data_IF_105370106403
#
_entry.id   IF_105370106403
#
_cell.length_a   1.000
_cell.length_b   1.000
_cell.length_c   1.000
_cell.angle_alpha   90.00
_cell.angle_beta   90.00
_cell.angle_gamma   90.00
#
_symmetry.space_group_name_H-M   'P 1'
#
loop_
_entity.id
_entity.type
_entity.pdbx_description
1 polymer ?
#
# COMPACT_ATOMS: atom_id res chain seq x y z
N UNK A 1 2.93 -26.60 -10.86
CA UNK A 1 1.20 -27.01 -11.20
C UNK A 1 0.85 -27.36 -12.21
N UNK A 2 -0.19 -27.86 -12.92
CA UNK A 2 -0.72 -27.88 -14.49
C UNK A 2 -2.03 -26.55 -14.33
N UNK A 3 -1.53 -26.10 -15.53
CA UNK A 3 -2.71 -24.80 -15.75
C UNK A 3 -3.60 -25.23 -16.98
N UNK A 4 -4.74 -25.41 -16.67
CA UNK A 4 -6.00 -25.72 -17.55
C UNK A 4 -6.62 -24.50 -18.18
N UNK A 5 -7.72 -24.38 -18.90
CA UNK A 5 -8.67 -23.12 -19.28
C UNK A 5 -9.36 -23.34 -17.88
N UNK A 6 -9.98 -24.65 -17.31
CA UNK A 6 -10.70 -24.75 -16.44
C UNK A 6 -10.29 -23.95 -14.95
N UNK A 7 -8.75 -24.21 -14.63
CA UNK A 7 -7.72 -23.39 -13.74
C UNK A 7 -7.26 -22.46 -13.35
N UNK A 8 -7.18 -21.89 -14.72
CA UNK A 8 -6.49 -20.34 -15.22
C UNK A 8 -7.07 -19.44 -14.34
N UNK A 9 -8.30 -19.21 -14.15
CA UNK A 9 -8.84 -18.20 -13.24
C UNK A 9 -8.04 -18.34 -11.97
N UNK A 10 -8.34 -19.50 -11.10
CA UNK A 10 -8.10 -19.88 -9.80
C UNK A 10 -6.47 -19.78 -9.40
N UNK A 11 -6.13 -20.34 -10.64
CA UNK A 11 -4.74 -21.15 -10.31
C UNK A 11 -3.23 -20.22 -10.47
N UNK A 12 -4.09 -19.37 -11.68
CA UNK A 12 -2.91 -18.45 -11.87
C UNK A 12 -3.32 -17.11 -11.23
N UNK A 13 -4.26 -16.66 -12.08
CA UNK A 13 -5.01 -15.01 -11.92
C UNK A 13 -5.08 -15.04 -10.57
N UNK A 14 -5.84 -15.58 -9.95
CA UNK A 14 -6.16 -15.02 -8.09
C UNK A 14 -4.71 -15.79 -7.22
N UNK A 15 -4.07 -17.13 -7.70
CA UNK A 15 -2.98 -17.12 -7.27
C UNK A 15 -2.17 -16.26 -7.50
N UNK A 16 -2.05 -15.40 -8.63
CA UNK A 16 -1.38 -13.56 -8.65
C UNK A 16 -1.45 -12.45 -7.98
N UNK A 17 -2.81 -12.70 -7.18
CA UNK A 17 -3.16 -11.64 -6.37
C UNK A 17 -2.21 -11.55 -4.99
N UNK A 18 -1.98 -12.98 -4.48
CA UNK A 18 -1.00 -13.08 -3.10
C UNK A 18 0.26 -13.15 -3.49
N UNK A 19 1.15 -13.88 -4.69
CA UNK A 19 1.87 -13.99 -4.79
C UNK A 19 2.45 -14.23 -6.12
N UNK A 20 3.74 -13.72 -7.03
CA UNK A 20 4.19 -13.90 -8.21
C UNK A 20 3.57 -15.21 -8.49
N UNK A 21 3.47 -15.55 -9.79
CA UNK A 21 3.22 -16.57 -10.51
C UNK A 21 3.84 -17.09 -11.93
N UNK A 22 4.87 -17.81 -11.62
CA UNK A 22 6.00 -17.74 -13.07
C UNK A 22 5.46 -18.90 -13.72
N UNK A 23 4.16 -18.81 -15.30
CA UNK A 23 3.89 -19.60 -16.11
C UNK A 23 5.13 -19.75 -16.95
N UNK A 24 5.64 -21.31 -17.09
CA UNK A 24 6.23 -22.36 -18.15
C UNK A 24 5.28 -22.66 -19.23
N UNK A 25 5.25 -21.61 -20.22
CA UNK A 25 4.74 -22.33 -21.49
C UNK A 25 5.68 -23.61 -22.50
N UNK A 26 5.66 -24.96 -22.06
CA UNK A 26 6.41 -25.61 -22.61
C UNK A 26 5.39 -26.84 -23.51
N UNK A 27 5.99 -27.64 -24.12
CA UNK A 27 5.76 -28.88 -25.23
C UNK A 27 6.50 -29.74 -25.08
N UNK A 28 6.02 -31.54 -24.87
CA UNK A 28 6.93 -32.39 -24.85
C UNK A 28 8.24 -32.93 -25.91
N UNK A 29 7.93 -32.17 -27.09
CA UNK A 29 8.71 -31.76 -28.20
C UNK A 29 10.00 -30.93 -27.96
N UNK A 30 10.01 -29.97 -27.13
CA UNK A 30 10.45 -28.56 -26.92
C UNK A 30 11.92 -29.45 -26.51
N UNK A 31 12.92 -29.47 -27.27
CA UNK A 31 14.30 -30.05 -26.16
C UNK A 31 14.83 -28.76 -25.27
N UNK A 32 14.59 -27.37 -25.17
CA UNK A 32 15.33 -26.47 -24.44
C UNK A 32 14.34 -26.34 -23.29
N UNK A 33 12.97 -26.38 -23.59
CA UNK A 33 12.29 -26.50 -22.07
C UNK A 33 12.62 -27.96 -21.23
N UNK A 34 12.93 -29.28 -21.86
CA UNK A 34 13.34 -30.00 -20.63
C UNK A 34 14.93 -29.71 -20.13
N UNK A 35 15.59 -28.53 -20.33
CA UNK A 35 16.69 -27.91 -19.52
C UNK A 35 16.30 -26.86 -18.86
N UNK A 36 14.96 -26.73 -19.21
CA UNK A 36 14.87 -25.09 -18.64
C UNK A 36 13.72 -25.46 -17.05
N UNK A 37 12.73 -26.39 -17.28
CA UNK A 37 11.94 -26.74 -16.83
C UNK A 37 12.23 -27.16 -15.02
N UNK A 38 13.32 -28.14 -14.99
CA UNK A 38 13.62 -28.86 -13.18
C UNK A 38 14.57 -27.11 -13.10
N UNK A 39 15.59 -26.55 -13.79
CA UNK A 39 16.10 -25.25 -13.27
C UNK A 39 14.94 -23.99 -12.56
N UNK A 40 13.89 -24.21 -12.85
CA UNK A 40 12.66 -23.10 -12.64
C UNK A 40 12.03 -23.79 -11.28
N UNK A 41 12.23 -25.17 -11.25
CA UNK A 41 11.66 -26.04 -9.87
C UNK A 41 12.44 -25.98 -8.86
N UNK A 42 14.17 -26.25 -9.36
CA UNK A 42 14.60 -25.83 -8.11
C UNK A 42 14.56 -24.61 -7.48
N UNK A 43 14.44 -23.44 -8.56
CA UNK A 43 14.26 -21.91 -8.31
C UNK A 43 13.12 -22.05 -7.47
N UNK A 44 12.12 -22.62 -7.41
CA UNK A 44 11.04 -22.47 -6.70
C UNK A 44 11.05 -22.68 -5.37
N UNK A 45 11.67 -23.94 -5.09
CA UNK A 45 11.92 -24.88 -3.99
C UNK A 45 13.17 -23.28 -3.26
N UNK A 46 13.69 -23.12 -3.95
CA UNK A 46 14.88 -22.53 -3.16
C UNK A 46 14.30 -20.54 -2.67
N UNK A 47 13.60 -20.32 -3.69
CA UNK A 47 13.07 -19.10 -3.18
C UNK A 47 11.64 -19.21 -2.11
N UNK A 48 11.79 -20.61 -1.63
CA UNK A 48 11.03 -20.77 -0.08
C UNK A 48 9.43 -20.16 -0.40
N UNK A 49 8.86 -20.50 -0.86
CA UNK A 49 7.08 -20.07 -1.68
C UNK A 49 7.08 -18.39 -1.96
N UNK A 50 7.77 -17.30 -1.89
CA UNK A 50 8.15 -16.28 -2.73
C UNK A 50 7.43 -15.78 -3.79
N UNK A 51 7.65 -17.45 -5.40
CA UNK A 51 7.06 -17.43 -6.08
C UNK A 51 6.34 -18.55 -6.24
N UNK A 52 5.42 -18.90 -6.99
CA UNK A 52 5.22 -20.36 -7.98
C UNK A 52 4.95 -20.60 -8.92
N UNK A 53 5.21 -21.61 -9.44
CA UNK A 53 5.76 -22.32 -10.53
C UNK A 53 4.50 -23.00 -11.25
N UNK A 54 3.77 -22.25 -11.93
CA UNK A 54 2.99 -22.74 -13.27
C UNK A 54 3.77 -23.35 -14.34
N UNK A 55 2.81 -24.60 -14.84
CA UNK A 55 2.89 -25.07 -16.05
C UNK A 55 2.00 -24.84 -17.22
N UNK A 56 2.58 -24.68 -18.51
CA UNK A 56 1.35 -24.81 -19.37
C UNK A 56 1.37 -25.28 -21.00
N UNK A 57 1.30 -26.88 -21.08
CA UNK A 57 1.53 -27.23 -22.06
C UNK A 57 1.01 -27.13 -23.55
N UNK A 58 1.48 -26.35 -24.73
CA UNK A 58 1.37 -25.51 -25.19
C UNK A 58 0.19 -26.38 -25.92
N UNK A 59 0.36 -27.70 -27.00
CA UNK A 59 -0.29 -28.49 -27.67
C UNK A 59 -1.94 -28.57 -27.22
N UNK A 60 -1.63 -28.97 -25.56
CA UNK A 60 -3.08 -28.99 -24.62
C UNK A 60 -3.90 -28.02 -24.84
N UNK A 61 -3.26 -26.74 -24.64
CA UNK A 61 -3.81 -25.54 -24.46
C UNK A 61 -3.20 -24.57 -25.25
N UNK A 62 -3.64 -24.83 -26.48
CA UNK A 62 -3.03 -23.68 -27.25
C UNK A 62 -4.47 -22.10 -27.48
N UNK A 63 -5.30 -22.11 -26.77
CA UNK A 63 -5.95 -21.07 -26.91
C UNK A 63 -5.12 -20.26 -25.99
N UNK A 64 -4.58 -20.47 -24.55
CA UNK A 64 -4.32 -19.53 -23.56
C UNK A 64 -2.64 -19.20 -23.91
N UNK A 65 -1.89 -20.44 -24.44
CA UNK A 65 -0.60 -19.99 -25.11
C UNK A 65 -0.50 -19.32 -26.14
N UNK A 66 -1.58 -19.40 -27.36
CA UNK A 66 -1.52 -18.34 -28.13
C UNK A 66 -2.07 -16.98 -27.96
N UNK A 67 -2.68 -17.01 -26.56
CA UNK A 67 -3.30 -15.41 -26.36
C UNK A 67 -1.96 -14.94 -25.95
N UNK A 68 -1.09 -15.46 -24.85
CA UNK A 68 -0.13 -15.23 -24.46
C UNK A 68 0.73 -14.61 -25.33
N UNK A 69 1.34 -15.45 -26.05
CA UNK A 69 2.16 -15.32 -27.37
C UNK A 69 1.80 -14.12 -28.01
N UNK A 70 0.65 -14.07 -28.87
CA UNK A 70 0.30 -12.92 -29.22
C UNK A 70 0.87 -12.02 -28.30
N UNK A 71 0.30 -11.36 -27.01
CA UNK A 71 0.52 -10.22 -26.45
C UNK A 71 1.51 -9.89 -25.95
N UNK A 72 2.63 -10.97 -25.66
CA UNK A 72 4.08 -10.70 -26.03
C UNK A 72 4.86 -10.33 -27.50
N UNK A 73 4.08 -10.95 -28.07
CA UNK A 73 4.52 -10.55 -29.67
C UNK A 73 5.53 -12.11 -30.09
N UNK A 74 5.49 -13.47 -29.72
CA UNK A 74 6.49 -14.22 -29.09
C UNK A 74 5.61 -15.37 -30.07
N UNK A 75 6.73 -16.28 -30.54
CA UNK A 75 6.49 -17.51 -31.62
C UNK A 75 6.80 -18.74 -31.50
N UNK A 76 8.16 -18.66 -30.27
CA UNK A 76 8.87 -19.82 -29.80
C UNK A 76 8.38 -20.05 -28.41
N UNK A 77 8.15 -21.59 -28.11
CA UNK A 77 8.46 -22.14 -26.97
C UNK A 77 10.12 -22.64 -26.62
N UNK A 78 10.42 -22.62 -25.08
CA UNK A 78 9.95 -22.37 -24.09
C UNK A 78 10.03 -20.40 -23.83
N UNK A 79 8.68 -20.06 -23.62
CA UNK A 79 8.28 -18.90 -23.17
C UNK A 79 7.65 -18.91 -22.03
N UNK A 80 8.12 -18.31 -20.67
CA UNK A 80 7.70 -17.90 -19.46
C UNK A 80 6.81 -16.61 -19.62
N UNK A 81 5.82 -16.75 -18.02
CA UNK A 81 5.36 -14.95 -18.56
C UNK A 81 5.19 -14.87 -16.59
N UNK A 82 4.99 -14.00 -16.18
CA UNK A 82 5.47 -13.94 -15.42
C UNK A 82 3.64 -12.84 -14.55
N UNK A 83 3.11 -13.40 -13.80
CA UNK A 83 1.98 -12.79 -13.30
C UNK A 83 1.87 -12.52 -11.88
N UNK A 84 1.59 -11.09 -11.55
CA UNK A 84 1.52 -10.52 -10.63
C UNK A 84 0.22 -9.64 -10.38
N UNK A 85 -0.45 -9.10 -9.70
CA UNK A 85 -1.88 -8.57 -8.97
C UNK A 85 -2.38 -8.73 -10.09
N UNK A 86 -2.91 -10.29 -10.34
CA UNK A 86 -3.60 -10.77 -11.65
C UNK A 86 -3.37 -10.26 -13.12
N UNK A 87 -2.20 -10.01 -13.23
CA UNK A 87 -1.68 -9.28 -14.30
C UNK A 87 -0.27 -9.86 -14.85
N UNK A 88 -1.00 -10.26 -16.15
CA UNK A 88 0.83 -10.79 -16.81
C UNK A 88 1.86 -9.31 -16.74
N UNK A 89 2.77 -9.84 -16.12
CA UNK A 89 3.87 -8.03 -16.02
C UNK A 89 5.10 -8.31 -16.65
N UNK A 90 5.56 -9.58 -17.00
CA UNK A 90 6.94 -9.27 -17.41
C UNK A 90 6.75 -10.55 -18.32
N UNK A 91 7.67 -11.34 -19.31
CA UNK A 91 7.95 -12.65 -19.87
C UNK A 91 9.33 -12.78 -20.28
N UNK A 92 9.62 -14.15 -20.77
CA UNK A 92 11.28 -14.18 -21.24
C UNK A 92 11.12 -15.66 -21.88
N UNK A 93 11.77 -15.50 -23.49
CA UNK A 93 12.15 -16.71 -24.24
C UNK A 93 13.09 -17.16 -24.12
N UNK A 94 12.91 -18.45 -24.15
CA UNK A 94 14.01 -19.61 -24.84
C UNK A 94 14.79 -20.13 -23.19
N UNK A 95 15.87 -21.05 -23.24
CA UNK A 95 16.14 -21.75 -21.68
C UNK A 95 17.35 -20.68 -21.46
N UNK A 96 17.41 -19.72 -20.46
CA UNK A 96 18.43 -18.96 -19.93
C UNK A 96 19.38 -19.59 -19.12
N UNK A 97 19.88 -19.41 -18.55
CA UNK A 97 21.24 -19.81 -17.52
C UNK A 97 20.78 -19.47 -16.27
N UNK A 98 20.89 -19.70 -14.66
CA UNK A 98 20.12 -19.90 -13.46
C UNK A 98 20.10 -18.31 -13.28
N UNK A 99 21.24 -17.85 -13.46
CA UNK A 99 21.97 -16.44 -13.19
C UNK A 99 20.90 -15.64 -13.31
N UNK A 100 20.26 -15.71 -14.84
CA UNK A 100 19.77 -14.70 -15.75
C UNK A 100 17.75 -14.88 -15.61
N UNK A 101 17.52 -15.90 -15.05
CA UNK A 101 16.37 -16.05 -14.02
C UNK A 101 16.31 -15.65 -12.90
N UNK A 102 17.31 -15.88 -12.17
CA UNK A 102 17.40 -14.92 -11.07
C UNK A 102 17.42 -13.70 -10.95
N UNK A 103 18.15 -13.16 -12.00
CA UNK A 103 17.97 -11.94 -12.73
C UNK A 103 16.44 -11.22 -12.82
N UNK A 104 16.03 -12.11 -13.67
CA UNK A 104 14.42 -11.94 -13.96
C UNK A 104 13.32 -11.99 -12.70
N UNK A 105 13.52 -12.86 -11.83
CA UNK A 105 12.83 -12.97 -10.97
C UNK A 105 12.79 -12.08 -9.66
N UNK A 106 14.02 -11.37 -9.29
CA UNK A 106 14.45 -11.05 -8.60
C UNK A 106 13.77 -9.45 -8.77
N UNK A 107 13.68 -9.21 -9.64
CA UNK A 107 12.54 -7.44 -10.11
C UNK A 107 11.48 -7.84 -9.72
N UNK A 108 10.72 -8.65 -9.44
CA UNK A 108 9.36 -8.94 -9.52
C UNK A 108 8.85 -9.54 -8.16
N UNK A 109 9.81 -10.49 -7.53
CA UNK A 109 9.52 -10.48 -6.46
C UNK A 109 10.09 -10.85 -4.88
N UNK A 110 9.81 -10.38 -4.02
CA UNK A 110 10.33 -9.64 -3.06
C UNK A 110 11.51 -10.51 -2.24
N UNK A 111 12.40 -10.09 -2.13
CA UNK A 111 13.64 -10.51 -1.24
C UNK A 111 13.43 -11.15 0.07
N UNK A 112 13.97 -11.71 0.99
CA UNK A 112 13.95 -12.57 1.90
C UNK A 112 13.02 -11.48 3.12
N UNK A 113 14.19 -10.50 2.86
CA UNK A 113 14.13 -9.73 4.10
C UNK A 113 12.37 -8.95 3.99
N UNK A 114 12.47 -8.66 2.36
CA UNK A 114 11.12 -7.63 2.15
C UNK A 114 9.45 -8.70 2.58
N UNK A 115 9.70 -9.96 2.19
CA UNK A 115 9.02 -10.93 2.56
C UNK A 115 8.18 -11.18 3.76
N UNK A 116 9.54 -11.24 4.73
CA UNK A 116 9.99 -11.65 6.25
C UNK A 116 9.11 -10.41 6.85
N UNK A 117 9.37 -8.93 6.21
CA UNK A 117 9.05 -7.56 7.11
C UNK A 117 7.13 -7.72 6.79
N UNK A 118 6.98 -8.14 5.17
CA UNK A 118 5.51 -8.36 4.86
C UNK A 118 4.80 -9.24 5.66
N UNK A 119 4.94 -10.25 6.02
CA UNK A 119 4.28 -10.88 7.42
C UNK A 119 4.39 -10.74 8.56
N UNK A 120 5.03 -10.03 9.38
CA UNK A 120 4.96 -9.19 10.43
C UNK A 120 4.23 -7.90 10.33
N UNK A 121 4.11 -7.62 9.01
CA UNK A 121 3.21 -6.25 9.00
C UNK A 121 1.88 -7.17 8.82
N UNK A 122 1.88 -8.24 7.93
CA UNK A 122 0.22 -8.72 7.89
C UNK A 122 -0.23 -9.51 9.98
N UNK A 123 1.05 -9.51 10.42
CA UNK A 123 0.38 -10.26 11.81
C UNK A 123 0.11 -8.99 12.70
N UNK A 124 0.38 -7.90 12.24
CA UNK A 124 -0.12 -6.48 12.97
C UNK A 124 -1.43 -5.91 12.16
N UNK A 125 -1.77 -6.11 11.35
CA UNK A 125 -2.82 -5.83 11.00
C UNK A 125 -4.00 -7.64 11.74
N UNK A 126 -3.96 -7.85 11.84
CA UNK A 126 -4.59 -9.16 12.70
C UNK A 126 -5.20 -8.59 13.75
N UNK A 127 -3.74 -8.05 14.50
CA UNK A 127 -3.67 -8.05 15.86
C UNK A 127 -4.82 -6.75 16.30
N UNK A 128 -4.61 -5.66 15.34
CA UNK A 128 -5.45 -4.87 14.67
C UNK A 128 -6.42 -4.61 15.22
N UNK A 129 -7.30 -5.88 14.36
CA UNK A 129 -8.82 -5.62 14.10
C UNK A 129 -9.10 -7.37 15.54
N UNK A 130 -8.07 -7.57 16.29
CA UNK A 130 -8.72 -8.67 17.54
C UNK A 130 -8.43 -7.17 18.57
N UNK A 131 -8.18 -6.24 18.76
CA UNK A 131 -8.13 -5.17 19.53
C UNK A 131 -6.75 -4.95 20.56
N UNK A 132 -5.43 -5.29 19.89
CA UNK A 132 -4.31 -5.77 20.46
C UNK A 132 -3.20 -4.69 19.87
N UNK A 133 -3.45 -3.67 20.09
CA UNK A 133 -2.86 -2.47 19.59
C UNK A 133 -1.45 -2.44 19.74
N UNK A 134 -1.08 -2.72 21.15
CA UNK A 134 0.59 -2.88 21.91
C UNK A 134 1.20 -4.31 20.95
N UNK A 135 0.97 -5.16 20.93
CA UNK A 135 1.10 -6.60 20.12
C UNK A 135 1.29 -6.25 18.72
N UNK A 136 0.52 -5.36 18.25
CA UNK A 136 0.39 -5.11 16.64
C UNK A 136 1.68 -3.90 17.03
N UNK A 137 2.02 -3.03 17.58
CA UNK A 137 2.98 -1.93 17.37
C UNK A 137 4.39 -2.73 17.55
N UNK A 138 4.36 -3.80 18.48
CA UNK A 138 5.44 -4.54 18.49
C UNK A 138 5.90 -5.07 17.20
N UNK A 139 5.19 -6.02 16.20
CA UNK A 139 4.91 -6.51 14.66
C UNK A 139 5.57 -5.35 14.20
N UNK A 140 4.68 -4.14 14.03
CA UNK A 140 5.36 -2.96 12.91
C UNK A 140 6.53 -2.58 13.13
N UNK A 141 7.22 -2.91 14.56
CA UNK A 141 8.76 -2.49 14.96
C UNK A 141 9.68 -3.48 14.05
N UNK A 142 9.44 -4.61 14.70
CA UNK A 142 10.02 -5.43 13.89
C UNK A 142 10.05 -5.52 12.55
N UNK A 143 8.87 -5.40 11.48
CA UNK A 143 8.89 -5.21 10.37
C UNK A 143 9.88 -4.20 9.22
N UNK A 144 9.35 -2.93 10.18
CA UNK A 144 10.46 -2.06 10.00
C UNK A 144 11.71 -2.30 10.18
N UNK A 145 12.23 -2.90 11.16
CA UNK A 145 13.67 -3.14 11.70
C UNK A 145 14.48 -4.36 10.41
N UNK A 146 13.68 -5.21 10.16
CA UNK A 146 13.62 -5.84 8.59
C UNK A 146 13.93 -5.27 7.67
N UNK A 147 12.74 -4.46 7.02
CA UNK A 147 12.99 -3.66 6.31
C UNK A 147 12.72 -2.19 6.68
N UNK A 148 14.16 -1.63 6.36
CA UNK A 148 13.69 -0.30 6.66
C UNK A 148 13.75 0.41 5.83
N UNK A 149 13.96 -0.05 4.58
CA UNK A 149 13.62 0.86 3.22
C UNK A 149 12.11 0.98 3.03
N UNK A 150 11.34 -0.22 3.25
CA UNK A 150 9.72 0.29 3.12
C UNK A 150 9.19 1.19 3.71
N UNK A 151 9.05 2.26 3.18
CA UNK A 151 8.15 3.61 3.65
C UNK A 151 6.67 3.73 4.19
N UNK A 152 5.74 2.10 3.59
CA UNK A 152 4.20 1.95 4.05
C UNK A 152 4.69 1.21 5.19
N UNK A 153 5.04 0.33 5.62
CA UNK A 153 5.44 -0.02 6.61
C UNK A 153 5.68 0.58 7.77
N UNK A 154 6.51 1.61 7.34
CA UNK A 154 7.33 2.30 8.44
C UNK A 154 5.83 3.59 8.54
N UNK A 155 4.83 3.76 7.93
CA UNK A 155 3.77 5.14 7.91
C UNK A 155 3.13 4.15 8.63
N UNK A 156 2.79 2.99 8.91
CA UNK A 156 2.04 2.23 9.80
C UNK A 156 2.68 2.34 10.98
N UNK A 157 3.53 1.81 11.34
CA UNK A 157 4.47 2.09 12.93
C UNK A 157 3.59 3.27 13.01
N UNK A 158 4.68 4.20 12.20
CA UNK A 158 4.45 5.72 12.76
C UNK A 158 2.74 5.93 13.43
N UNK A 159 1.45 5.76 12.27
CA UNK A 159 0.44 5.68 12.94
C UNK A 159 -0.33 4.76 14.04
N UNK A 160 0.55 3.73 14.07
CA UNK A 160 0.27 2.97 15.56
C UNK A 160 0.90 4.08 16.93
N UNK A 161 1.97 4.20 16.89
CA UNK A 161 2.86 5.10 17.56
C UNK A 161 2.16 6.04 17.78
N UNK A 162 0.96 6.94 17.16
CA UNK A 162 0.72 8.20 16.96
C UNK A 162 -0.65 7.53 17.99
N UNK A 163 -1.19 6.94 17.46
CA UNK A 163 -2.38 6.21 17.91
C UNK A 163 -2.69 6.17 19.68
N UNK A 164 -1.35 5.34 19.69
CA UNK A 164 -1.18 5.35 20.83
C UNK A 164 -0.37 5.90 22.15
N UNK A 165 -0.94 7.39 21.30
CA UNK A 165 0.80 8.57 22.07
C UNK A 165 1.84 8.86 22.25
N UNK A 166 2.79 7.90 21.96
CA UNK A 166 4.11 7.34 21.75
C UNK A 166 4.68 8.47 21.03
N UNK A 167 4.32 9.84 21.31
CA UNK A 167 5.03 10.65 20.36
C UNK A 167 6.58 10.79 20.28
N UNK A 168 7.26 10.53 21.53
CA UNK A 168 8.69 10.23 21.19
C UNK A 168 9.25 9.51 19.90
N UNK A 169 8.55 8.24 20.66
CA UNK A 169 9.06 7.55 19.51
C UNK A 169 8.50 7.57 17.82
N UNK A 170 7.52 7.78 17.31
CA UNK A 170 7.30 8.56 16.33
C UNK A 170 7.87 9.49 15.85
N UNK A 171 8.58 10.88 16.63
CA UNK A 171 9.40 11.63 16.13
C UNK A 171 10.83 11.21 15.78
N UNK A 172 11.36 9.92 15.96
CA UNK A 172 12.59 9.18 16.27
C UNK A 172 12.44 8.04 14.86
N UNK A 173 10.70 7.36 14.64
CA UNK A 173 10.81 7.19 13.37
C UNK A 173 10.84 7.35 12.36
N UNK A 174 9.92 8.56 12.09
CA UNK A 174 9.86 9.98 11.72
C UNK A 174 11.08 10.07 10.74
N UNK A 175 12.03 10.29 11.24
CA UNK A 175 13.43 11.40 10.95
C UNK A 175 13.61 10.66 9.78
N UNK A 176 14.37 9.47 10.07
CA UNK A 176 14.80 9.17 8.52
C UNK A 176 13.93 8.84 7.41
N UNK A 177 12.73 9.40 7.50
CA UNK A 177 12.26 9.42 6.32
C UNK A 177 11.26 11.30 6.18
N UNK A 178 11.43 11.77 7.28
CA UNK A 178 11.37 13.17 6.89
C UNK A 178 11.29 13.95 5.35
N UNK A 179 12.40 13.72 4.91
CA UNK A 179 12.54 14.76 3.73
C UNK A 179 11.80 14.28 2.68
N UNK A 180 11.12 12.81 2.84
CA UNK A 180 10.19 12.19 1.55
C UNK A 180 9.13 12.39 1.90
N UNK A 181 8.78 13.62 2.75
CA UNK A 181 7.15 14.35 3.00
C UNK A 181 6.44 14.81 1.77
N UNK A 182 7.18 15.31 0.96
CA UNK A 182 6.79 16.24 0.07
C UNK A 182 6.71 15.07 -1.56
N UNK A 183 6.86 14.04 -1.55
CA UNK A 183 6.73 12.80 -2.35
C UNK A 183 5.50 11.96 -1.92
N UNK A 184 5.32 11.55 -0.60
CA UNK A 184 4.49 10.65 0.07
C UNK A 184 3.28 11.84 1.03
N UNK A 185 2.25 11.68 0.72
CA UNK A 185 1.22 12.68 1.44
C UNK A 185 0.81 11.81 3.04
N UNK A 186 1.32 10.51 3.02
CA UNK A 186 0.68 10.01 3.99
C UNK A 186 2.14 9.90 5.25
N UNK A 187 3.51 9.89 4.91
CA UNK A 187 4.34 10.46 5.65
C UNK A 187 3.69 12.21 6.23
N UNK A 188 3.63 12.78 5.00
CA UNK A 188 3.00 14.58 5.31
C UNK A 188 2.26 14.26 6.31
N UNK A 189 1.56 13.68 6.42
CA UNK A 189 0.48 13.44 7.05
C UNK A 189 0.46 13.49 8.87
N UNK A 190 1.19 12.07 8.52
CA UNK A 190 1.98 11.56 10.29
C UNK A 190 2.66 12.72 10.65
N UNK A 191 3.89 13.45 9.74
CA UNK A 191 4.62 14.69 10.10
C UNK A 191 3.83 15.96 11.22
N UNK A 192 2.60 16.14 10.09
CA UNK A 192 1.74 17.04 10.52
C UNK A 192 0.91 16.61 11.93
N UNK A 193 0.79 15.46 12.39
CA UNK A 193 0.22 14.45 13.64
C UNK A 193 0.98 14.90 14.92
N UNK A 194 2.45 14.27 14.22
CA UNK A 194 3.31 14.33 15.52
C UNK A 194 3.60 15.76 15.70
N UNK A 195 3.44 17.02 15.12
CA UNK A 195 4.00 18.27 15.54
C UNK A 195 2.43 19.01 16.00
N UNK A 196 1.59 18.09 15.80
CA UNK A 196 0.42 18.74 16.62
C UNK A 196 0.05 17.87 17.91
N UNK A 197 0.61 16.81 18.59
CA UNK A 197 1.21 15.98 19.39
C UNK A 197 2.49 16.65 20.30
N UNK A 198 3.57 16.89 20.16
CA UNK A 198 4.04 17.80 20.33
C UNK A 198 3.41 19.31 20.55
N UNK A 199 2.60 20.16 19.94
CA UNK A 199 2.59 21.29 20.39
C UNK A 199 1.18 21.15 21.52
N UNK A 200 0.55 20.27 21.68
CA UNK A 200 -0.74 19.99 22.09
C UNK A 200 0.04 19.49 23.96
N UNK A 201 1.27 19.02 23.73
CA UNK A 201 1.59 18.66 25.17
C UNK A 201 1.45 20.75 25.88
N UNK A 202 1.69 21.16 25.06
CA UNK A 202 2.62 22.63 25.81
C UNK A 202 1.78 23.42 25.55
N UNK A 203 -0.37 23.65 25.03
CA UNK A 203 -0.66 24.53 24.50
C UNK A 203 -1.34 24.98 25.72
N UNK A 204 -1.95 25.87 25.63
CA UNK A 204 -3.07 26.93 26.59
C UNK A 204 -4.03 26.42 26.66
N UNK A 205 -4.50 26.52 27.91
CA UNK A 205 -6.23 25.61 28.47
C UNK A 205 -6.86 25.77 27.63
N UNK A 206 -7.88 24.77 27.26
CA UNK A 206 -8.69 25.35 26.45
C UNK A 206 -9.85 26.35 26.33
N UNK A 207 -10.40 26.91 27.42
CA UNK A 207 -11.19 28.03 27.60
C UNK A 207 -10.35 29.45 27.53
N UNK A 208 -9.01 29.17 27.74
CA UNK A 208 -8.34 30.22 27.01
C UNK A 208 -8.20 30.96 25.67
N UNK A 209 -7.89 29.55 24.92
CA UNK A 209 -8.08 29.30 23.43
C UNK A 209 -9.63 30.25 23.17
N UNK A 210 -10.36 29.31 24.00
CA UNK A 210 -11.77 30.24 23.37
C UNK A 210 -12.07 31.91 23.70
N UNK A 211 -11.54 32.10 24.85
CA UNK A 211 -11.69 33.15 25.16
C UNK A 211 -10.88 34.43 24.43
N UNK A 212 -9.63 34.04 24.14
CA UNK A 212 -8.95 34.68 22.75
C UNK A 212 -9.51 34.74 21.33
N UNK A 213 -10.34 33.68 20.55
CA UNK A 213 -10.60 33.31 19.58
C UNK A 213 -12.22 34.26 20.04
N UNK A 214 -12.80 34.52 20.36
CA UNK A 214 -14.06 35.32 21.14
C UNK A 214 -13.55 36.57 21.07
N UNK A 215 -12.66 37.06 21.83
CA UNK A 215 -12.20 38.59 21.79
C UNK A 215 -11.48 38.88 20.32
N UNK A 216 -11.12 38.12 19.66
CA UNK A 216 -11.03 38.21 18.03
C UNK A 216 -10.60 37.13 17.33
N UNK A 217 -11.82 37.25 16.43
CA UNK A 217 -12.23 36.02 15.32
C UNK A 217 -11.40 35.93 14.53
N UNK A 218 -10.24 36.87 14.39
CA UNK A 218 -8.64 36.88 13.58
C UNK A 218 -7.40 36.05 14.24
N UNK A 219 -7.54 35.97 15.27
CA UNK A 219 -6.47 35.41 16.19
C UNK A 219 -6.30 33.76 15.30
N UNK A 220 -5.91 33.54 13.98
CA UNK A 220 -5.50 32.27 13.68
C UNK A 220 -4.87 31.05 14.51
N UNK A 221 -4.06 32.05 15.42
CA UNK A 221 -2.32 31.24 16.33
C UNK A 221 -3.26 30.83 17.25
N UNK A 222 -4.48 31.25 17.93
CA UNK A 222 -5.52 30.78 18.89
C UNK A 222 -6.19 29.34 18.44
N UNK A 223 -6.97 30.09 16.92
CA UNK A 223 -7.77 29.04 16.46
C UNK A 223 -6.46 27.65 15.94
N UNK A 224 -5.64 27.63 15.40
CA UNK A 224 -4.74 26.88 14.98
C UNK A 224 -4.22 26.26 15.90
N UNK A 225 -4.10 26.61 17.20
CA UNK A 225 -3.38 25.89 17.93
C UNK A 225 -4.41 25.25 18.91
N UNK A 226 -5.67 25.45 19.19
CA UNK A 226 -6.91 24.89 19.08
C UNK A 226 -7.07 23.12 18.22
N UNK A 227 -6.92 24.06 16.61
CA UNK A 227 -7.45 22.69 15.80
C UNK A 227 -6.07 21.56 16.66
N UNK A 228 -5.00 21.78 16.95
CA UNK A 228 -3.62 20.89 17.20
C UNK A 228 -3.90 20.08 18.22
N UNK A 229 -4.73 20.42 19.61
CA UNK A 229 -5.28 20.07 20.20
C UNK A 229 -6.36 19.30 20.07
N UNK A 230 -7.25 19.41 19.20
CA UNK A 230 -8.16 18.70 18.51
C UNK A 230 -7.41 17.40 17.66
N UNK A 231 -6.80 17.52 16.94
CA UNK A 231 -6.03 16.74 16.08
C UNK A 231 -5.31 16.19 17.21
N UNK A 232 -4.39 16.17 18.24
CA UNK A 232 -3.71 15.41 18.68
C UNK A 232 -4.62 14.71 19.94
N UNK A 233 -5.63 14.81 19.92
CA UNK A 233 -6.60 13.76 20.53
C UNK A 233 -7.61 13.16 19.97
N UNK A 234 -6.97 13.42 18.19
CA UNK A 234 -7.66 12.26 17.31
C UNK A 234 -9.21 12.71 17.10
N UNK A 235 -9.89 14.11 17.65
CA UNK A 235 -11.01 14.61 17.14
C UNK A 235 -10.95 15.05 16.02
N UNK A 236 -10.57 14.87 14.89
CA UNK A 236 -10.15 14.79 13.29
C UNK A 236 -11.32 15.96 12.99
N UNK A 237 -12.77 15.70 13.42
CA UNK A 237 -13.30 16.46 12.73
C UNK A 237 -13.65 17.77 13.14
N UNK A 238 -13.16 17.94 14.37
CA UNK A 238 -13.21 19.21 15.11
C UNK A 238 -12.01 20.22 15.03
N UNK A 239 -11.00 19.64 14.96
CA UNK A 239 -9.74 20.24 14.27
C UNK A 239 -10.07 20.71 12.93
N UNK A 240 -10.65 20.04 11.77
CA UNK A 240 -10.74 20.54 10.63
C UNK A 240 -11.76 21.35 10.63
N UNK A 241 -12.86 21.91 11.11
CA UNK A 241 -14.14 22.58 11.60
C UNK A 241 -13.06 24.38 12.33
N UNK A 242 -12.15 24.26 12.75
CA UNK A 242 -11.55 24.98 13.18
C UNK A 242 -10.41 25.67 12.25
N UNK A 243 -10.09 25.00 11.58
CA UNK A 243 -8.99 24.92 10.02
C UNK A 243 -9.75 25.81 9.15
N UNK A 244 -11.11 25.17 8.65
CA UNK A 244 -12.18 25.55 8.13
C UNK A 244 -12.84 27.10 8.18
N UNK A 245 -12.12 27.28 10.03
CA UNK A 245 -13.07 29.00 10.16
C UNK A 245 -11.72 30.11 10.08
N UNK A 246 -10.60 29.18 10.02
CA UNK A 246 -9.22 30.45 9.06
C UNK A 246 -9.17 30.29 7.98
N UNK A 247 -9.35 29.06 6.86
CA UNK A 247 -9.60 28.98 5.45
C UNK A 247 -10.52 30.00 5.08
N UNK A 248 -11.56 30.24 5.65
CA UNK A 248 -12.56 31.07 5.08
C UNK A 248 -12.27 32.97 5.17
N UNK A 249 -11.61 33.09 6.15
CA UNK A 249 -11.23 34.29 6.55
C UNK A 249 -9.93 34.84 6.00
N UNK A 250 -8.72 33.80 5.96
CA UNK A 250 -7.71 34.24 4.76
C UNK A 250 -6.55 32.49 4.76
N UNK A 251 -6.94 31.95 3.39
CA UNK A 251 -6.11 30.87 2.88
C UNK A 251 -5.15 30.98 3.02
N UNK A 252 -3.80 32.13 2.73
CA UNK A 252 -3.06 31.82 2.85
C UNK A 252 -1.48 32.32 4.42
N UNK A 253 -2.42 32.50 5.43
CA UNK A 253 -2.32 31.89 6.47
C UNK A 253 -0.99 31.04 6.90
N UNK A 254 0.30 31.97 7.11
CA UNK A 254 1.70 30.72 7.46
C UNK A 254 1.91 29.75 6.49
N UNK A 255 1.59 30.57 5.13
CA UNK A 255 2.18 29.43 3.81
C UNK A 255 0.97 28.58 3.80
N UNK A 256 -0.37 28.50 3.96
CA UNK A 256 -0.88 27.57 3.78
C UNK A 256 -1.20 26.28 4.68
N UNK A 257 -0.52 26.52 5.76
CA UNK A 257 -0.56 25.78 6.89
C UNK A 257 -2.08 25.18 7.56
N UNK A 258 -2.67 25.77 7.62
CA UNK A 258 -3.87 25.39 7.70
C UNK A 258 -4.86 24.58 6.60
N UNK A 259 -4.53 25.00 5.47
CA UNK A 259 -5.52 24.08 4.91
C UNK A 259 -4.23 22.50 4.40
N UNK A 260 -2.95 22.89 4.29
CA UNK A 260 -1.90 21.38 4.55
C UNK A 260 -2.07 20.56 5.87
N UNK A 261 -2.45 21.21 6.78
CA UNK A 261 -2.82 19.84 7.84
C UNK A 261 -4.59 19.71 7.98
N UNK A 262 -5.39 20.35 7.22
CA UNK A 262 -6.81 19.72 6.72
C UNK A 262 -6.69 18.70 5.56
N UNK A 263 -5.91 18.80 4.38
CA UNK A 263 -5.47 18.03 3.60
C UNK A 263 -5.19 16.36 4.31
N UNK A 264 -3.50 16.80 5.06
CA UNK A 264 -3.33 15.66 6.58
C UNK A 264 -4.64 14.81 6.73
N UNK A 265 -5.24 15.69 7.58
CA UNK A 265 -6.56 14.85 8.78
C UNK A 265 -7.34 14.01 7.74
N UNK A 266 -7.39 14.49 6.36
CA UNK A 266 -7.84 14.06 5.82
C UNK A 266 -6.97 12.83 4.93
N UNK A 267 -6.00 12.58 4.54
CA UNK A 267 -5.22 11.41 4.47
C UNK A 267 -5.52 10.94 5.65
N UNK A 268 -5.44 10.57 6.53
CA UNK A 268 -5.04 10.16 8.06
C UNK A 268 -6.72 9.19 7.96
N UNK A 269 -7.51 9.74 7.89
CA UNK A 269 -9.19 9.42 7.79
C UNK A 269 -9.43 8.66 6.52
N UNK A 270 -8.83 8.76 5.73
CA UNK A 270 -9.12 7.72 4.14
C UNK A 270 -8.36 6.38 4.73
N UNK A 271 -8.97 5.35 4.68
CA UNK A 271 -8.69 3.91 4.80
C UNK A 271 -7.88 3.64 4.06
N UNK A 272 -6.64 3.02 4.18
CA UNK A 272 -6.02 2.55 2.81
C UNK A 272 -6.74 1.41 1.97
N UNK A 273 -6.98 1.44 0.82
CA UNK A 273 -7.15 0.73 -0.04
C UNK A 273 -7.34 -0.61 0.67
N UNK A 274 -8.39 -1.36 1.06
CA UNK A 274 -8.01 -2.75 1.31
C UNK A 274 -7.42 -3.58 0.00
N UNK A 275 -6.39 -4.47 0.16
CA UNK A 275 -5.87 -5.37 -0.99
C UNK A 275 -6.96 -5.75 -1.65
N UNK A 276 -7.43 -5.89 -3.23
CA UNK A 276 -8.48 -6.63 -3.32
C UNK A 276 -8.40 -7.88 -3.20
N UNK A 277 -10.23 -8.22 -2.57
CA UNK A 277 -10.45 -9.11 -2.03
C UNK A 277 -10.72 -9.96 -3.23
N UNK A 278 -10.74 -11.35 -3.41
CA UNK A 278 -11.34 -11.66 -4.42
C UNK A 278 -12.49 -12.15 -4.41
N UNK A 279 -13.49 -11.03 -5.03
CA UNK A 279 -14.88 -11.19 -5.11
C UNK A 279 -14.94 -12.32 -6.26
N UNK A 280 -15.72 -13.43 -6.33
CA UNK A 280 -15.79 -14.48 -7.19
C UNK A 280 -16.85 -13.59 -8.42
N UNK A 281 -16.31 -14.06 -9.37
CA UNK A 281 -16.62 -13.36 -10.70
C UNK A 281 -17.31 -14.62 -11.52
N UNK A 282 -17.61 -14.68 -12.69
CA UNK A 282 -18.68 -15.67 -13.29
C UNK A 282 -17.72 -16.45 -14.24
N UNK A 283 -18.23 -17.63 -14.03
CA UNK A 283 -17.42 -18.58 -15.07
C UNK A 283 -16.85 -18.57 -16.06
N UNK A 284 -15.92 -18.49 -17.22
CA UNK A 284 -16.04 -19.09 -18.23
C UNK A 284 -15.76 -18.06 -19.50
N UNK A 285 -15.19 -16.94 -19.23
CA UNK A 285 -14.55 -15.59 -20.15
C UNK A 285 -12.82 -15.87 -20.09
N UNK A 286 -12.13 -15.33 -20.89
CA UNK A 286 -10.69 -15.34 -20.48
C UNK A 286 -11.00 -13.48 -20.28
N UNK A 287 -10.58 -13.06 -19.90
CA UNK A 287 -10.72 -11.71 -19.20
C UNK A 287 -9.23 -11.45 -18.76
N UNK A 288 -8.67 -11.02 -19.42
CA UNK A 288 -7.07 -10.78 -18.69
C UNK A 288 -6.74 -9.21 -17.97
N UNK A 289 -7.78 -8.11 -18.36
CA UNK A 289 -7.91 -7.31 -17.83
C UNK A 289 -9.25 -6.94 -16.53
N UNK A 290 -8.42 -7.11 -15.45
CA UNK A 290 -9.33 -7.25 -14.41
C UNK A 290 -10.33 -5.79 -14.20
N UNK A 291 -11.54 -5.87 -13.63
CA UNK A 291 -12.28 -4.71 -12.94
C UNK A 291 -11.59 -4.19 -11.48
N UNK A 292 -10.98 -3.09 -11.06
CA UNK A 292 -10.78 -2.75 -10.38
C UNK A 292 -12.48 -2.06 -9.06
N UNK A 293 -12.42 -2.50 -8.18
CA UNK A 293 -13.53 -2.43 -7.58
C UNK A 293 -13.02 -1.36 -6.82
N UNK A 294 -13.43 0.04 -6.72
CA UNK A 294 -13.54 0.72 -5.73
C UNK A 294 -14.04 0.57 -3.95
N UNK A 295 -13.27 0.32 -3.23
CA UNK A 295 -14.35 0.37 -2.09
C UNK A 295 -15.23 1.55 -2.34
N UNK A 296 -16.03 1.51 -1.71
CA UNK A 296 -17.24 2.88 -1.24
C UNK A 296 -16.25 3.51 -0.22
N UNK A 297 -16.84 5.23 -0.59
CA UNK A 297 -15.69 5.84 0.14
C UNK A 297 -16.93 6.55 1.51
N UNK A 298 -15.89 6.67 2.90
CA UNK A 298 -16.07 7.12 3.89
C UNK A 298 -17.24 8.51 3.64
N UNK A 299 -18.37 8.96 4.14
CA UNK A 299 -19.31 10.07 3.96
C UNK A 299 -18.72 10.91 4.73
N UNK A 300 -18.34 10.62 5.70
CA UNK A 300 -17.68 11.99 6.66
C UNK A 300 -16.44 12.46 5.59
N UNK A 301 -15.49 11.64 5.25
CA UNK A 301 -14.81 12.26 4.37
C UNK A 301 -14.83 13.13 3.30
N UNK A 302 -15.57 12.43 2.43
CA UNK A 302 -16.55 13.14 1.30
C UNK A 302 -17.44 14.21 1.79
N UNK A 303 -17.90 14.34 2.94
CA UNK A 303 -18.49 15.70 3.52
C UNK A 303 -17.38 17.08 3.56
N UNK A 304 -16.16 16.58 4.45
CA UNK A 304 -15.27 17.26 4.90
C UNK A 304 -14.15 17.66 3.52
N UNK A 305 -13.86 16.85 2.24
CA UNK A 305 -13.54 17.19 0.82
C UNK A 305 -14.59 18.33 0.08
N UNK A 306 -16.08 18.00 0.47
CA UNK A 306 -17.06 18.88 -0.43
C UNK A 306 -16.92 20.16 0.61
N UNK A 307 -16.67 20.12 1.91
CA UNK A 307 -16.02 21.88 2.71
C UNK A 307 -14.85 22.89 2.05
N UNK A 308 -13.99 21.51 1.83
CA UNK A 308 -12.94 22.34 1.64
C UNK A 308 -12.88 22.74 0.12
N UNK A 309 -13.32 22.40 -0.33
CA UNK A 309 -13.74 22.42 -1.70
C UNK A 309 -14.15 23.70 -1.85
N UNK A 310 -15.56 24.04 -0.90
CA UNK A 310 -16.24 25.20 -1.23
C UNK A 310 -15.83 26.50 -0.44
N UNK A 311 -14.56 26.11 0.09
CA UNK A 311 -13.82 27.38 1.03
C UNK A 311 -12.87 28.19 0.87
N UNK A 312 -12.29 26.83 -0.87
CA UNK A 312 -11.34 27.19 -1.59
C UNK A 312 -11.57 28.32 -3.18
N UNK A 313 -12.83 27.75 -3.61
CA UNK A 313 -13.40 28.16 -4.73
C UNK A 313 -14.39 29.82 -4.44
#
# INVERSE_FOLDING_TARGET
MDITIQNFETDLINASLEQPVLLDIWAPWCGPCKQLTPVLEALEVSYAGRFKLAKLNADEQPEISGQLSQMFGVRSIPFCVLFKEGQPVDGFVGALPEAKLREFLDKHVASPEEAEAGEEAALADELLAEGNPESALERLQEAVAIDPANDAIRNDYLRALLTLGRTDEARRAFEPVASKVQFDARLAAAGHWIDAQEKAATARAPEALAAAIAANKRDFDARFELAQTHFAAQRFTEAMDELLEILMRDKAWKEELARKTYVAILELMTKPAAAPKADAAPKGALEVAGKVNTAPADPVVDQYRRRLSMTLF
#
